data_IF_308130973271
#
_entry.id   IF_308130973271
#
_cell.length_a   1.000
_cell.length_b   1.000
_cell.length_c   1.000
_cell.angle_alpha   90.00
_cell.angle_beta   90.00
_cell.angle_gamma   90.00
#
_symmetry.space_group_name_H-M   'P 1'
#
loop_
_entity.id
_entity.type
_entity.pdbx_description
1 polymer ?
#
# COMPACT_ATOMS: atom_id res chain seq x y z
N UNK A 1 8.14 -11.64 -12.29
CA UNK A 1 8.80 -10.43 -11.96
C UNK A 1 8.06 -9.05 -12.96
N UNK A 2 7.31 -8.28 -11.68
CA UNK A 2 6.46 -7.24 -11.75
C UNK A 2 7.54 -6.00 -10.90
N UNK A 3 6.62 -5.03 -12.55
CA UNK A 3 7.33 -3.26 -11.57
C UNK A 3 6.22 -2.91 -10.19
N UNK A 4 7.45 -2.46 -9.68
CA UNK A 4 7.23 -1.67 -8.06
C UNK A 4 6.22 -0.70 -8.56
N UNK A 5 4.86 -0.64 -8.09
CA UNK A 5 3.72 0.46 -8.31
C UNK A 5 4.24 1.29 -7.70
N UNK A 6 3.95 2.46 -8.67
CA UNK A 6 4.19 4.28 -7.92
C UNK A 6 3.76 4.25 -6.63
N UNK A 7 4.77 5.15 -5.95
CA UNK A 7 4.29 5.58 -4.43
C UNK A 7 2.68 6.31 -4.37
N UNK A 8 2.13 5.99 -3.25
CA UNK A 8 0.80 7.07 -3.18
C UNK A 8 1.50 8.52 -2.71
N UNK A 9 0.57 9.28 -3.24
CA UNK A 9 1.08 10.70 -3.58
C UNK A 9 0.48 11.17 -2.27
N UNK A 10 1.35 12.42 -1.87
CA UNK A 10 1.17 12.36 -0.34
C UNK A 10 -0.32 13.15 0.19
N UNK A 11 -0.83 13.81 -1.20
CA UNK A 11 -2.29 14.47 -0.55
C UNK A 11 -2.98 13.11 -0.46
N UNK A 12 -2.98 12.10 -0.54
CA UNK A 12 -4.40 10.92 -0.76
C UNK A 12 -3.49 10.29 0.90
N UNK A 13 -2.36 10.47 1.47
CA UNK A 13 -1.75 9.64 2.46
C UNK A 13 -2.45 10.32 3.97
N UNK A 14 -2.86 11.26 3.86
CA UNK A 14 -3.73 12.19 5.07
C UNK A 14 -5.22 11.54 5.25
N UNK A 15 -5.84 11.06 4.04
CA UNK A 15 -7.12 10.20 3.83
C UNK A 15 -7.25 8.96 4.44
N UNK A 16 -6.10 8.27 3.77
CA UNK A 16 -6.09 6.73 4.33
C UNK A 16 -5.49 6.20 5.81
N UNK A 17 -4.76 7.32 5.95
CA UNK A 17 -4.34 7.04 7.48
C UNK A 17 -6.22 7.10 8.80
N UNK A 18 -6.90 7.49 8.00
CA UNK A 18 -7.95 7.36 9.00
C UNK A 18 -8.96 6.60 7.77
N UNK A 19 -8.54 5.17 7.87
CA UNK A 19 -9.32 4.03 6.94
C UNK A 19 -10.95 4.15 7.58
N UNK A 20 -11.65 3.56 6.81
CA UNK A 20 -12.91 3.17 7.69
C UNK A 20 -13.10 2.90 8.80
N UNK A 21 -12.82 1.85 8.97
CA UNK A 21 -12.91 1.32 10.35
C UNK A 21 -12.20 1.74 11.51
N UNK A 22 -11.12 2.47 11.43
CA UNK A 22 -10.83 3.47 12.48
C UNK A 22 -11.87 4.52 12.84
N UNK A 23 -12.03 5.46 11.42
CA UNK A 23 -13.29 6.15 11.50
C UNK A 23 -14.82 5.70 12.29
N UNK A 24 -15.22 4.72 12.35
CA UNK A 24 -16.10 4.00 12.88
C UNK A 24 -15.64 3.52 14.26
N UNK A 25 -14.44 3.46 14.42
CA UNK A 25 -14.19 2.78 16.04
C UNK A 25 -14.05 4.70 16.62
N UNK A 26 -13.49 5.54 16.24
CA UNK A 26 -13.70 7.00 16.51
C UNK A 26 -14.89 7.31 16.81
N UNK A 27 -15.43 7.14 15.86
CA UNK A 27 -17.63 7.80 15.96
C UNK A 27 -17.71 7.34 17.50
N UNK A 28 -18.02 5.56 17.91
CA UNK A 28 -18.27 4.84 18.52
C UNK A 28 -17.96 5.49 20.05
N UNK A 29 -16.48 5.42 20.20
CA UNK A 29 -15.66 6.00 21.21
C UNK A 29 -16.55 7.36 21.52
N UNK A 30 -16.76 8.33 20.81
CA UNK A 30 -17.56 9.82 21.04
C UNK A 30 -18.64 9.09 21.03
N UNK A 31 -19.66 8.65 20.86
CA UNK A 31 -21.11 8.54 21.23
C UNK A 31 -20.99 7.92 22.65
N UNK A 32 -20.03 6.44 23.17
CA UNK A 32 -19.98 6.20 24.20
C UNK A 32 -19.58 7.25 25.14
N UNK A 33 -18.52 8.05 25.56
CA UNK A 33 -17.73 9.26 25.86
C UNK A 33 -18.95 10.24 26.13
N UNK A 34 -19.78 10.67 25.20
CA UNK A 34 -20.27 11.67 25.01
C UNK A 34 -21.79 11.79 26.01
N UNK A 35 -22.35 10.36 26.04
CA UNK A 35 -23.42 9.19 27.03
C UNK A 35 -22.79 9.98 27.79
N UNK A 36 -22.06 8.48 28.86
CA UNK A 36 -21.08 9.15 29.83
C UNK A 36 -20.94 10.45 30.56
N UNK A 37 -20.45 11.11 29.59
CA UNK A 37 -20.83 12.66 30.04
C UNK A 37 -22.01 13.69 30.45
N UNK A 38 -22.82 13.24 29.63
CA UNK A 38 -24.20 13.60 29.98
C UNK A 38 -24.98 13.23 30.83
N UNK A 39 -24.57 11.62 31.29
CA UNK A 39 -24.97 10.88 32.24
C UNK A 39 -24.14 11.41 33.63
N UNK A 40 -23.11 11.69 33.40
CA UNK A 40 -22.19 11.41 34.73
C UNK A 40 -22.02 13.18 35.31
N UNK A 41 -22.82 13.70 34.53
CA UNK A 41 -23.44 15.24 35.12
C UNK A 41 -24.16 15.91 35.56
N UNK A 42 -25.42 14.72 34.95
CA UNK A 42 -26.62 15.28 35.71
C UNK A 42 -27.39 14.48 36.27
N UNK A 43 -26.72 13.06 36.25
CA UNK A 43 -27.40 11.77 37.09
C UNK A 43 -28.83 11.35 36.76
N UNK A 44 -28.93 11.99 35.53
CA UNK A 44 -30.50 11.85 35.15
C UNK A 44 -30.25 11.44 33.05
N UNK A 45 -31.51 10.90 33.44
CA UNK A 45 -31.45 9.97 31.96
C UNK A 45 -32.64 10.89 30.80
N UNK A 46 -33.27 11.90 31.69
CA UNK A 46 -34.53 13.20 30.93
C UNK A 46 -33.85 14.36 29.95
N UNK A 47 -31.91 14.63 29.82
CA UNK A 47 -31.61 14.87 29.13
C UNK A 47 -30.57 14.58 27.40
N UNK A 48 -31.31 13.34 27.30
CA UNK A 48 -30.49 12.66 26.38
C UNK A 48 -31.16 12.59 25.29
N UNK A 49 -31.12 14.14 24.65
CA UNK A 49 -31.26 14.14 23.36
C UNK A 49 -30.45 14.26 22.30
N UNK A 50 -30.55 13.64 21.43
CA UNK A 50 -29.67 13.36 19.93
C UNK A 50 -28.96 14.77 19.46
N UNK A 51 -29.45 15.06 20.05
CA UNK A 51 -28.59 17.15 19.12
C UNK A 51 -27.07 16.65 20.60
N UNK A 52 -27.86 16.75 22.05
CA UNK A 52 -26.97 16.91 22.81
C UNK A 52 -25.48 16.18 22.89
N UNK A 53 -26.16 14.70 22.10
CA UNK A 53 -25.31 13.54 22.08
C UNK A 53 -24.22 14.25 20.94
N UNK A 54 -24.64 14.21 20.23
CA UNK A 54 -24.01 14.95 18.62
C UNK A 54 -23.13 15.99 18.70
N UNK A 55 -23.55 17.00 19.39
CA UNK A 55 -22.90 18.23 19.38
C UNK A 55 -22.36 18.25 20.81
N UNK A 56 -21.88 17.39 21.47
CA UNK A 56 -20.95 17.43 23.31
C UNK A 56 -19.61 18.15 22.79
N UNK A 57 -19.69 19.68 23.21
CA UNK A 57 -18.22 20.35 23.06
C UNK A 57 -17.49 19.70 23.59
N UNK A 58 -17.82 19.49 24.54
CA UNK A 58 -16.69 18.91 25.85
C UNK A 58 -15.96 17.42 25.21
N UNK A 59 -16.82 16.33 24.78
CA UNK A 59 -16.54 15.21 24.22
C UNK A 59 -15.79 15.62 23.07
N UNK A 60 -16.38 16.07 21.83
CA UNK A 60 -15.48 16.34 20.40
C UNK A 60 -14.13 17.34 20.91
N UNK A 61 -13.55 18.67 21.61
CA UNK A 61 -12.95 19.07 21.83
C UNK A 61 -11.65 18.10 22.86
N UNK A 62 -12.27 17.48 23.65
CA UNK A 62 -11.65 16.42 24.38
C UNK A 62 -10.90 15.37 23.43
N UNK A 63 -11.88 14.63 22.90
CA UNK A 63 -11.20 13.67 21.99
C UNK A 63 -10.12 14.00 21.26
N UNK A 64 -10.56 15.34 20.26
CA UNK A 64 -9.35 16.05 19.76
C UNK A 64 -8.10 16.93 20.45
N UNK A 65 -8.23 16.68 21.47
CA UNK A 65 -6.68 17.16 21.93
C UNK A 65 -6.94 18.57 22.56
N UNK A 66 -7.69 19.25 22.46
CA UNK A 66 -8.43 20.69 22.50
C UNK A 66 -8.55 20.79 23.84
N UNK A 67 -8.20 22.04 24.81
CA UNK A 67 -8.34 22.03 25.62
C UNK A 67 -9.92 22.60 25.45
N UNK A 68 -10.57 22.14 27.19
CA UNK A 68 -12.05 21.95 27.49
C UNK A 68 -11.93 22.44 29.00
N UNK A 69 -13.09 23.99 29.13
CA UNK A 69 -13.36 24.05 30.49
C UNK A 69 -14.21 22.59 31.49
N UNK A 70 -13.02 22.67 32.34
CA UNK A 70 -13.05 21.82 33.62
C UNK A 70 -14.24 21.75 34.91
N UNK A 71 -15.30 21.13 34.91
CA UNK A 71 -15.99 21.87 35.89
C UNK A 71 -15.45 21.38 37.83
N UNK A 72 -15.88 22.93 38.35
CA UNK A 72 -14.83 22.76 39.51
C UNK A 72 -15.36 21.69 40.86
N UNK A 73 -16.94 21.36 40.52
CA UNK A 73 -17.01 20.80 41.48
C UNK A 73 -17.56 18.79 40.47
N UNK A 74 -16.14 18.23 40.05
CA UNK A 74 -15.87 17.38 39.88
C UNK A 74 -16.32 15.73 40.53
N UNK A 75 -17.23 15.05 40.60
CA UNK A 75 -17.48 13.85 41.44
C UNK A 75 -16.30 13.01 41.14
N UNK A 76 -15.95 11.88 41.69
CA UNK A 76 -14.79 10.95 41.12
C UNK A 76 -15.21 9.95 40.01
N UNK A 77 -15.80 9.97 39.74
CA UNK A 77 -16.52 9.31 38.55
C UNK A 77 -16.36 10.13 37.26
N UNK A 78 -16.71 11.37 37.46
CA UNK A 78 -16.74 12.09 35.97
C UNK A 78 -14.93 12.42 35.99
N UNK A 79 -14.36 12.77 36.61
CA UNK A 79 -12.90 12.64 37.04
C UNK A 79 -12.37 11.66 36.04
N UNK A 80 -12.66 10.23 36.32
CA UNK A 80 -12.02 8.88 36.17
C UNK A 80 -12.65 9.23 34.33
N UNK A 81 -13.75 9.73 34.00
CA UNK A 81 -14.25 9.76 32.45
C UNK A 81 -13.26 10.28 31.85
N UNK A 82 -13.09 11.85 32.41
CA UNK A 82 -11.93 12.88 32.11
C UNK A 82 -10.90 12.54 32.03
N UNK A 83 -9.94 11.24 32.41
CA UNK A 83 -8.80 10.94 32.16
C UNK A 83 -8.95 9.80 31.22
N UNK A 84 -10.06 9.32 31.11
CA UNK A 84 -10.09 7.96 30.10
C UNK A 84 -10.18 9.14 28.55
N UNK A 85 -10.91 10.25 28.75
CA UNK A 85 -11.09 11.03 27.26
C UNK A 85 -9.51 11.64 27.15
N UNK A 86 -8.98 11.97 27.84
CA UNK A 86 -7.54 12.34 27.53
C UNK A 86 -6.96 11.09 27.38
N UNK A 87 -6.28 9.99 28.27
CA UNK A 87 -6.63 8.79 27.47
C UNK A 87 -6.14 8.40 26.34
N UNK A 88 -7.77 8.47 25.37
CA UNK A 88 -8.29 8.11 24.05
C UNK A 88 -7.55 9.29 23.17
N UNK A 89 -7.43 10.81 23.92
CA UNK A 89 -6.95 11.54 22.74
C UNK A 89 -6.01 11.61 22.69
N UNK A 90 -4.93 11.23 23.64
CA UNK A 90 -3.05 10.94 23.39
C UNK A 90 -2.98 9.74 22.47
N UNK A 91 -3.44 8.82 23.08
CA UNK A 91 -2.97 7.37 21.97
C UNK A 91 -3.86 7.65 20.42
N UNK A 92 -5.06 8.36 20.12
CA UNK A 92 -5.17 8.80 19.26
C UNK A 92 -4.58 10.13 18.38
N UNK A 93 -4.16 10.86 18.78
CA UNK A 93 -3.41 11.77 17.84
C UNK A 93 -1.72 10.97 17.71
N UNK A 94 -1.10 10.63 19.12
CA UNK A 94 0.39 9.71 18.62
C UNK A 94 -0.14 8.62 17.56
N UNK A 95 -1.11 7.74 17.91
CA UNK A 95 -1.39 7.03 16.35
C UNK A 95 -1.02 7.60 15.23
N UNK A 96 -2.31 8.71 15.01
CA UNK A 96 -1.78 9.04 13.86
C UNK A 96 -0.49 9.73 12.94
N UNK A 97 -0.01 10.81 14.30
CA UNK A 97 1.47 11.07 13.95
C UNK A 97 1.65 10.28 13.45
N UNK A 98 2.29 8.60 14.30
CA UNK A 98 3.25 8.09 14.41
C UNK A 98 2.80 7.44 12.74
N UNK A 99 1.68 7.32 12.32
CA UNK A 99 1.47 6.73 10.73
C UNK A 99 1.70 7.56 9.71
N UNK A 100 1.33 9.10 9.95
CA UNK A 100 2.08 10.13 9.51
C UNK A 100 3.44 10.22 8.92
N UNK A 101 4.28 9.84 9.73
CA UNK A 101 5.97 10.61 9.83
C UNK A 101 6.24 9.34 9.28
N UNK A 102 5.72 7.67 9.86
CA UNK A 102 6.24 7.01 8.40
C UNK A 102 5.92 6.89 7.11
N UNK A 103 4.31 7.40 6.55
CA UNK A 103 4.09 7.72 5.41
C UNK A 103 4.75 8.66 4.82
N UNK A 104 4.97 9.53 5.38
CA UNK A 104 6.09 10.80 4.73
C UNK A 104 7.53 10.17 4.52
N UNK A 105 7.87 9.33 5.04
CA UNK A 105 9.65 8.46 5.14
C UNK A 105 9.39 7.25 3.95
N UNK A 106 8.64 6.60 4.30
CA UNK A 106 8.36 5.74 3.14
C UNK A 106 6.64 5.79 2.94
N UNK A 107 6.13 5.96 1.49
CA UNK A 107 4.82 6.25 1.12
C UNK A 107 4.28 4.26 1.16
N UNK A 108 3.25 4.12 1.61
CA UNK A 108 2.42 2.96 0.89
C UNK A 108 2.57 3.18 -0.56
N UNK A 109 2.43 1.90 -1.08
CA UNK A 109 2.58 1.77 -2.80
C UNK A 109 0.79 1.34 -3.10
N UNK A 110 0.53 2.01 -4.15
CA UNK A 110 -1.28 2.19 -4.75
C UNK A 110 -1.64 1.17 -5.13
N UNK A 111 -1.03 -0.08 -5.08
CA UNK A 111 -1.44 -1.32 -5.91
C UNK A 111 -0.29 -2.23 -5.74
N UNK A 112 -0.41 -3.37 -5.20
CA UNK A 112 0.53 -4.81 -5.39
C UNK A 112 -0.19 -5.74 -6.62
N UNK A 113 0.16 -6.42 -6.79
CA UNK A 113 0.20 -7.09 -7.83
C UNK A 113 0.11 -8.58 -7.10
N UNK A 114 -0.54 -9.02 -6.67
CA UNK A 114 -0.73 -10.66 -5.69
C UNK A 114 -1.60 -11.69 -6.31
N UNK A 115 -2.36 -11.22 -7.18
CA UNK A 115 -3.20 -12.46 -8.01
C UNK A 115 -2.99 -12.56 -9.35
N UNK A 116 -3.11 -13.47 -10.43
CA UNK A 116 -3.49 -13.46 -11.25
C UNK A 116 -4.36 -11.88 -11.84
N UNK A 117 -6.20 -11.69 -11.45
CA UNK A 117 -6.91 -11.18 -11.88
C UNK A 117 -6.67 -9.55 -11.64
N UNK A 118 -5.60 -9.37 -10.51
CA UNK A 118 -5.33 -8.16 -10.43
C UNK A 118 -4.30 -7.50 -11.42
N UNK A 119 -3.90 -8.58 -12.40
CA UNK A 119 -3.33 -8.03 -13.83
C UNK A 119 -4.24 -7.68 -14.56
N UNK A 120 -5.21 -8.01 -14.93
CA UNK A 120 -6.24 -7.16 -15.39
C UNK A 120 -6.87 -5.98 -14.69
N UNK A 121 -7.39 -6.03 -13.57
CA UNK A 121 -7.93 -5.07 -12.57
C UNK A 121 -7.08 -3.60 -12.80
N UNK A 122 -6.00 -3.58 -12.84
CA UNK A 122 -4.63 -2.63 -12.81
C UNK A 122 -3.95 -2.35 -13.79
N UNK A 123 -4.37 -3.06 -15.22
CA UNK A 123 -3.89 -2.93 -16.08
C UNK A 123 -2.55 -2.81 -16.86
N UNK A 124 -1.78 -3.82 -16.04
CA UNK A 124 -0.44 -3.90 -16.07
C UNK A 124 0.19 -4.95 -17.15
N UNK A 125 0.91 -4.45 -18.07
CA UNK A 125 0.99 -5.49 -19.11
C UNK A 125 1.88 -6.52 -19.13
N UNK A 126 2.13 -7.40 -19.28
CA UNK A 126 2.75 -8.78 -19.18
C UNK A 126 4.15 -8.68 -20.80
N UNK A 127 4.89 -8.65 -20.70
CA UNK A 127 5.54 -9.34 -22.16
C UNK A 127 6.25 -10.87 -21.98
N UNK A 128 5.73 -11.21 -22.66
CA UNK A 128 6.17 -12.63 -22.80
C UNK A 128 6.81 -13.20 -24.67
N UNK A 129 7.86 -14.13 -24.22
CA UNK A 129 8.23 -14.61 -25.80
C UNK A 129 7.03 -15.43 -26.53
N UNK A 130 7.15 -15.82 -27.68
CA UNK A 130 5.62 -16.02 -28.19
C UNK A 130 5.78 -18.35 -27.92
N UNK A 131 6.75 -18.49 -28.23
CA UNK A 131 7.38 -19.73 -27.04
C UNK A 131 6.95 -20.33 -25.75
N UNK A 132 7.14 -19.28 -24.88
CA UNK A 132 6.45 -19.43 -23.17
C UNK A 132 5.30 -19.60 -23.68
N UNK A 133 4.36 -18.46 -24.09
CA UNK A 133 2.71 -18.36 -24.66
C UNK A 133 2.41 -19.56 -25.25
N UNK A 134 2.70 -20.07 -26.37
CA UNK A 134 2.44 -21.55 -27.02
C UNK A 134 3.11 -23.14 -25.80
N UNK A 135 3.91 -22.55 -24.76
CA UNK A 135 4.01 -23.61 -23.68
C UNK A 135 2.68 -23.62 -22.85
N UNK A 136 2.35 -22.68 -22.41
CA UNK A 136 1.42 -22.52 -21.35
C UNK A 136 -0.35 -22.56 -21.60
N UNK A 137 0.03 -22.40 -23.27
CA UNK A 137 -1.39 -22.61 -24.11
C UNK A 137 -1.15 -24.18 -24.42
N UNK A 138 -0.24 -25.03 -24.52
CA UNK A 138 0.04 -26.28 -25.07
C UNK A 138 -0.68 -27.33 -23.81
N UNK A 139 0.42 -26.45 -22.37
CA UNK A 139 0.16 -27.15 -21.32
C UNK A 139 -1.62 -27.03 -20.34
N UNK A 140 -2.29 -25.90 -21.03
CA UNK A 140 -3.80 -25.86 -20.47
C UNK A 140 -3.62 -25.04 -19.27
N UNK A 141 -2.59 -24.38 -18.99
CA UNK A 141 -2.21 -23.09 -17.62
C UNK A 141 -3.34 -23.01 -17.30
N UNK A 142 -4.36 -22.74 -16.32
CA UNK A 142 -5.46 -22.55 -16.05
C UNK A 142 -5.27 -20.59 -15.11
N UNK A 143 -4.09 -20.62 -14.68
CA UNK A 143 -3.88 -19.30 -14.31
C UNK A 143 -3.18 -18.02 -15.61
N UNK A 144 -2.59 -18.96 -16.45
CA UNK A 144 -2.56 -18.03 -17.65
C UNK A 144 -3.96 -17.84 -18.32
N UNK A 145 -4.82 -18.98 -18.08
CA UNK A 145 -6.44 -18.39 -18.93
C UNK A 145 -7.16 -17.62 -17.89
N UNK A 146 -6.74 -16.79 -16.91
CA UNK A 146 -7.18 -15.74 -15.61
C UNK A 146 -6.83 -14.68 -17.25
N UNK A 147 -5.29 -14.39 -17.64
CA UNK A 147 -5.02 -12.95 -17.89
C UNK A 147 -5.60 -12.72 -18.98
N UNK A 148 -6.00 -11.92 -19.33
CA UNK A 148 -6.81 -10.97 -20.58
C UNK A 148 -5.74 -10.69 -21.35
N UNK A 149 -5.92 -11.36 -22.85
CA UNK A 149 -5.42 -10.72 -24.15
C UNK A 149 -4.92 -9.79 -24.05
N UNK A 150 -5.51 -8.16 -23.73
CA UNK A 150 -5.17 -7.27 -24.03
C UNK A 150 -3.66 -6.79 -23.20
N UNK A 151 -3.62 -7.62 -22.18
CA UNK A 151 -2.69 -7.15 -20.98
C UNK A 151 -1.25 -7.74 -21.16
N UNK A 152 -1.20 -8.41 -22.28
CA UNK A 152 -0.20 -9.54 -23.02
C UNK A 152 0.44 -8.73 -24.32
N UNK A 153 1.73 -8.57 -23.72
CA UNK A 153 2.43 -8.37 -25.09
C UNK A 153 3.56 -9.46 -25.82
N UNK A 154 3.75 -9.98 -26.99
CA UNK A 154 3.79 -11.34 -27.34
C UNK A 154 4.96 -10.52 -28.40
N UNK A 155 6.29 -11.57 -28.10
CA UNK A 155 7.41 -11.12 -28.66
C UNK A 155 7.71 -12.00 -29.72
N UNK A 156 7.69 -12.00 -30.82
CA UNK A 156 8.17 -13.04 -31.68
C UNK A 156 9.47 -13.82 -31.86
N UNK A 157 10.66 -12.27 -31.06
CA UNK A 157 12.20 -13.13 -31.03
C UNK A 157 12.75 -12.98 -29.67
N UNK A 158 13.38 -13.68 -29.62
CA UNK A 158 13.99 -14.66 -28.22
C UNK A 158 14.93 -13.25 -28.02
N UNK A 159 15.73 -12.59 -29.00
CA UNK A 159 16.52 -11.80 -29.11
C UNK A 159 15.92 -10.51 -28.11
N UNK A 160 15.03 -10.11 -28.74
CA UNK A 160 14.15 -8.85 -28.77
C UNK A 160 13.69 -8.62 -27.21
N UNK A 161 12.75 -9.91 -26.73
CA UNK A 161 12.50 -9.97 -25.51
C UNK A 161 13.46 -9.99 -24.44
N UNK A 162 14.89 -10.41 -24.27
CA UNK A 162 15.72 -10.76 -23.53
C UNK A 162 16.31 -8.96 -23.68
N UNK A 163 16.29 -8.43 -24.66
CA UNK A 163 16.45 -7.06 -24.22
C UNK A 163 16.17 -5.91 -24.10
N UNK A 164 14.45 -6.28 -24.19
CA UNK A 164 13.88 -5.58 -23.17
C UNK A 164 13.91 -5.40 -22.23
N UNK A 165 13.98 -6.97 -21.65
CA UNK A 165 13.30 -7.63 -20.08
C UNK A 165 14.80 -6.38 -19.76
N UNK A 166 15.94 -6.82 -20.10
CA UNK A 166 17.60 -6.63 -19.26
C UNK A 166 17.39 -5.13 -19.55
N UNK A 167 16.83 -4.47 -20.18
CA UNK A 167 16.04 -2.71 -20.50
C UNK A 167 15.55 -2.43 -18.66
N UNK A 168 14.85 -3.17 -18.58
CA UNK A 168 14.46 -2.79 -17.06
C UNK A 168 13.27 -1.94 -17.00
N UNK A 169 12.55 -2.11 -18.67
CA UNK A 169 11.34 -1.34 -18.63
C UNK A 169 10.23 -1.69 -17.69
N UNK A 170 10.07 -0.69 -16.73
CA UNK A 170 9.09 -0.83 -16.02
C UNK A 170 7.13 -0.63 -16.28
N UNK A 171 6.99 -0.23 -17.85
CA UNK A 171 6.09 -0.53 -18.27
C UNK A 171 5.18 -1.65 -18.68
N UNK A 172 6.03 -3.12 -18.60
CA UNK A 172 5.64 -4.27 -18.55
C UNK A 172 6.37 -5.31 -17.55
N UNK A 173 5.36 -6.09 -16.86
CA UNK A 173 6.16 -7.13 -15.96
C UNK A 173 7.10 -7.95 -17.51
N UNK A 174 7.51 -9.56 -16.45
CA UNK A 174 8.08 -10.50 -17.31
C UNK A 174 8.53 -11.15 -16.60
N UNK A 175 8.09 -12.42 -17.37
CA UNK A 175 8.09 -14.27 -17.02
C UNK A 175 10.04 -14.30 -17.04
N UNK A 176 10.23 -14.84 -15.32
CA UNK A 176 11.77 -14.84 -15.16
C UNK A 176 11.55 -16.31 -14.17
N UNK A 177 12.66 -17.25 -14.05
CA UNK A 177 12.56 -18.30 -13.26
C UNK A 177 13.40 -17.83 -12.24
N UNK A 178 13.40 -18.08 -11.22
CA UNK A 178 14.36 -17.99 -10.24
C UNK A 178 15.50 -17.60 -9.93
N UNK A 179 15.90 -18.76 -10.55
CA UNK A 179 17.34 -18.31 -11.20
C UNK A 179 18.03 -17.05 -11.68
N UNK A 180 16.95 -16.69 -12.35
CA UNK A 180 17.58 -15.57 -13.52
C UNK A 180 17.23 -14.07 -12.28
N UNK A 181 15.61 -14.33 -12.10
CA UNK A 181 15.62 -13.05 -10.70
C UNK A 181 16.60 -12.72 -9.95
N UNK A 182 17.67 -13.87 -9.00
CA UNK A 182 18.77 -13.71 -8.81
C UNK A 182 19.66 -12.49 -9.07
N UNK A 183 19.83 -12.46 -10.40
CA UNK A 183 20.66 -11.66 -11.40
C UNK A 183 20.02 -10.39 -10.87
N UNK A 184 18.88 -10.07 -11.34
CA UNK A 184 18.26 -9.10 -11.06
C UNK A 184 17.82 -8.10 -10.10
N UNK A 185 18.06 -9.46 -9.41
CA UNK A 185 17.98 -9.32 -7.63
C UNK A 185 19.20 -8.57 -6.69
N UNK A 186 20.53 -8.60 -7.04
CA UNK A 186 21.74 -8.68 -7.37
C UNK A 186 22.09 -7.08 -8.02
N UNK A 187 21.90 -7.14 -9.04
CA UNK A 187 21.95 -5.90 -9.69
C UNK A 187 20.94 -4.50 -9.23
N UNK A 188 19.67 -4.95 -8.66
CA UNK A 188 19.23 -3.78 -8.11
C UNK A 188 19.61 -3.70 -6.49
N UNK A 189 20.63 -4.39 -6.36
CA UNK A 189 20.49 -3.97 -5.08
C UNK A 189 21.60 -2.57 -5.03
N UNK A 190 22.12 -2.64 -6.26
CA UNK A 190 23.07 -1.17 -6.85
C UNK A 190 21.97 0.34 -6.84
N UNK A 191 20.31 0.13 -7.30
CA UNK A 191 19.72 1.13 -7.56
C UNK A 191 19.22 1.95 -6.60
N UNK A 192 19.06 3.10 -6.48
CA UNK A 192 18.52 4.13 -5.27
C UNK A 192 17.14 3.51 -4.77
N UNK A 193 16.97 2.78 -5.61
CA UNK A 193 15.50 1.52 -5.47
C UNK A 193 14.63 0.84 -6.34
N UNK A 194 14.46 -0.12 -5.86
CA UNK A 194 14.38 -1.11 -6.40
C UNK A 194 12.80 -1.10 -7.38
N UNK A 195 13.22 -1.37 -8.45
CA UNK A 195 11.75 -0.91 -9.54
C UNK A 195 10.73 -2.47 -9.93
N UNK A 196 11.50 -3.53 -9.82
CA UNK A 196 10.80 -4.88 -9.85
C UNK A 196 10.89 -5.59 -8.67
N UNK A 197 9.87 -6.55 -8.40
CA UNK A 197 9.95 -7.53 -7.29
C UNK A 197 9.67 -8.71 -8.16
N UNK A 198 9.39 -9.92 -7.03
CA UNK A 198 9.62 -11.19 -7.49
C UNK A 198 7.78 -11.38 -6.64
N UNK A 199 7.00 -11.72 -7.85
CA UNK A 199 5.77 -11.93 -7.24
C UNK A 199 5.93 -12.89 -7.40
N UNK A 200 6.38 -14.14 -5.84
CA UNK A 200 5.96 -15.85 -5.61
C UNK A 200 4.64 -16.19 -5.81
N UNK A 201 3.82 -15.69 -5.66
CA UNK A 201 2.00 -15.86 -5.68
C UNK A 201 1.91 -16.02 -7.38
N UNK A 202 2.52 -15.20 -8.02
CA UNK A 202 1.87 -15.11 -9.34
C UNK A 202 3.10 -16.36 -10.45
N UNK A 203 2.89 -17.59 -10.05
CA UNK A 203 3.71 -18.70 -10.46
C UNK A 203 3.23 -19.60 -11.20
N UNK A 204 3.44 -19.57 -12.49
CA UNK A 204 3.09 -20.12 -13.42
C UNK A 204 3.44 -21.80 -13.60
N UNK A 205 4.02 -21.94 -13.11
CA UNK A 205 4.93 -23.83 -12.49
C UNK A 205 6.13 -23.27 -11.52
N UNK A 206 5.79 -24.28 -10.56
CA UNK A 206 6.93 -23.91 -9.48
C UNK A 206 7.21 -25.21 -9.49
N UNK A 207 7.56 -26.29 -10.43
CA UNK A 207 8.74 -27.35 -10.84
C UNK A 207 8.63 -27.11 -12.58
N UNK A 208 10.25 -26.94 -12.55
CA UNK A 208 10.78 -26.17 -13.87
C UNK A 208 12.21 -27.29 -13.59
N UNK A 209 12.07 -28.12 -14.31
CA UNK A 209 13.38 -29.11 -14.10
C UNK A 209 13.89 -28.89 -15.35
N UNK A 210 15.31 -28.07 -14.81
CA UNK A 210 16.42 -27.80 -16.49
C UNK A 210 17.62 -28.89 -16.59
N UNK A 211 17.71 -30.04 -17.23
CA UNK A 211 18.45 -31.00 -17.41
C UNK A 211 18.83 -30.41 -18.76
N UNK A 212 20.50 -31.14 -18.74
CA UNK A 212 21.21 -31.02 -20.03
C UNK A 212 20.69 -32.16 -21.13
N UNK A 213 20.03 -31.68 -22.16
CA UNK A 213 19.86 -32.66 -23.19
C UNK A 213 20.89 -33.66 -23.68
N UNK A 214 20.66 -35.34 -23.31
CA UNK A 214 21.24 -35.92 -24.01
C UNK A 214 20.74 -36.77 -25.18
N UNK A 215 21.72 -37.67 -25.36
CA UNK A 215 21.79 -38.68 -26.96
C UNK A 215 20.98 -39.36 -26.23
N UNK A 216 19.87 -40.13 -26.63
CA UNK A 216 19.09 -41.19 -26.06
C UNK A 216 19.85 -42.58 -26.08
N UNK A 217 20.86 -42.84 -26.55
CA UNK A 217 22.07 -43.81 -26.86
C UNK A 217 23.59 -43.47 -26.70
N UNK A 218 23.46 -42.35 -25.48
CA UNK A 218 25.09 -41.90 -25.41
C UNK A 218 26.19 -43.31 -24.38
N UNK A 219 26.74 -43.42 -25.30
CA UNK A 219 27.54 -44.54 -24.62
C UNK A 219 28.42 -43.84 -23.36
N UNK A 220 28.31 -44.48 -22.04
CA UNK A 220 28.56 -44.04 -21.00
C UNK A 220 27.82 -42.75 -20.17
N UNK A 221 26.89 -42.84 -20.15
CA UNK A 221 25.49 -42.39 -19.91
C UNK A 221 25.12 -42.15 -18.20
N UNK A 222 25.51 -43.39 -17.84
CA UNK A 222 25.28 -43.72 -16.01
C UNK A 222 26.55 -43.09 -15.99
N UNK A 223 28.12 -42.81 -16.29
CA UNK A 223 29.18 -41.99 -15.94
C UNK A 223 28.99 -40.46 -15.66
N UNK A 224 28.22 -39.83 -16.84
CA UNK A 224 27.59 -38.71 -16.81
C UNK A 224 26.83 -38.30 -15.99
N UNK A 225 25.79 -39.18 -16.05
CA UNK A 225 24.65 -38.70 -15.02
C UNK A 225 25.46 -38.39 -13.16
N UNK A 226 25.85 -39.73 -13.16
CA UNK A 226 27.07 -39.98 -11.85
C UNK A 226 27.41 -38.66 -11.77
N UNK A 227 28.60 -38.38 -12.48
CA UNK A 227 29.69 -37.18 -11.94
C UNK A 227 28.17 -35.74 -12.14
N UNK A 228 27.48 -35.65 -12.47
CA UNK A 228 26.55 -34.07 -12.45
C UNK A 228 26.07 -34.54 -11.03
N UNK A 229 25.38 -35.85 -10.34
CA UNK A 229 24.85 -35.61 -9.47
C UNK A 229 25.97 -35.24 -8.10
N UNK A 230 27.06 -35.86 -8.24
CA UNK A 230 28.17 -35.92 -7.53
C UNK A 230 28.93 -34.02 -7.51
N UNK A 231 28.87 -33.82 -8.61
CA UNK A 231 28.99 -32.02 -8.96
C UNK A 231 28.41 -31.03 -8.14
N UNK A 232 27.11 -31.75 -8.14
CA UNK A 232 25.92 -31.00 -7.58
C UNK A 232 25.85 -31.49 -6.03
N UNK A 233 25.80 -32.67 -5.71
CA UNK A 233 26.38 -32.82 -4.33
C UNK A 233 27.58 -32.21 -3.28
N UNK A 234 28.40 -32.09 -4.31
CA UNK A 234 29.81 -31.11 -3.83
C UNK A 234 29.45 -29.76 -3.89
N UNK A 235 28.22 -29.38 -4.14
CA UNK A 235 28.20 -27.90 -4.07
C UNK A 235 28.61 -27.14 -5.54
N UNK A 236 28.98 -27.21 -6.11
CA UNK A 236 29.67 -26.74 -7.47
C UNK A 236 28.46 -25.81 -8.38
N UNK A 237 27.65 -26.04 -8.73
CA UNK A 237 26.48 -25.89 -9.34
C UNK A 237 25.62 -24.15 -8.44
N UNK A 238 26.18 -24.70 -7.03
CA UNK A 238 25.32 -23.40 -5.57
C UNK A 238 26.43 -22.39 -5.86
N UNK A 239 28.03 -22.83 -6.29
CA UNK A 239 28.90 -21.94 -6.15
C UNK A 239 28.84 -21.08 -6.85
N UNK A 240 28.58 -21.67 -8.41
CA UNK A 240 28.76 -21.21 -10.04
C UNK A 240 27.44 -20.03 -9.99
N UNK A 241 26.35 -20.72 -9.29
CA UNK A 241 25.17 -19.58 -9.43
C UNK A 241 25.46 -18.08 -8.93
N UNK A 242 26.09 -18.58 -7.70
CA UNK A 242 25.76 -17.54 -6.55
C UNK A 242 27.16 -16.43 -7.04
N UNK A 243 27.96 -17.09 -8.10
CA UNK A 243 29.17 -15.96 -8.43
C UNK A 243 29.03 -15.48 -9.59
N UNK A 244 28.14 -16.23 -10.71
CA UNK A 244 27.62 -15.94 -12.01
C UNK A 244 27.52 -13.92 -12.08
N UNK A 245 26.64 -13.45 -11.28
CA UNK A 245 26.50 -12.21 -11.24
C UNK A 245 27.64 -11.66 -11.52
N UNK A 246 28.93 -11.39 -10.86
CA UNK A 246 29.94 -10.71 -11.01
C UNK A 246 30.81 -11.22 -12.05
N UNK A 247 30.89 -12.80 -13.01
CA UNK A 247 31.24 -12.92 -14.11
C UNK A 247 30.39 -12.21 -15.25
N UNK A 248 29.08 -12.25 -14.97
CA UNK A 248 28.29 -11.11 -15.95
C UNK A 248 28.75 -10.03 -16.24
N UNK A 249 29.49 -9.12 -14.76
CA UNK A 249 29.41 -7.77 -14.94
C UNK A 249 30.86 -7.64 -15.53
N UNK A 250 31.83 -8.77 -14.77
CA UNK A 250 33.25 -8.56 -15.65
C UNK A 250 33.53 -8.62 -17.32
N UNK A 251 32.32 -9.80 -17.90
CA UNK A 251 32.39 -9.91 -19.13
C UNK A 251 31.54 -8.61 -19.76
N UNK A 252 30.43 -7.54 -19.02
CA UNK A 252 29.91 -6.53 -19.82
C UNK A 252 28.95 -6.73 -20.07
N UNK A 253 28.23 -8.14 -19.68
CA UNK A 253 26.76 -8.25 -20.04
C UNK A 253 25.95 -7.78 -18.75
N UNK A 254 26.20 -7.45 -18.11
CA UNK A 254 25.54 -6.94 -16.99
C UNK A 254 25.99 -5.35 -16.51
N UNK A 255 25.58 -4.41 -17.07
CA UNK A 255 25.88 -3.16 -16.31
C UNK A 255 25.78 -2.45 -14.90
N UNK A 256 27.06 -2.25 -14.29
CA UNK A 256 26.87 -1.69 -13.09
C UNK A 256 26.39 -0.14 -13.43
N UNK A 257 25.24 -0.01 -13.06
CA UNK A 257 24.07 1.62 -13.63
C UNK A 257 23.19 0.95 -13.12
N UNK A 258 22.84 2.60 -12.01
CA UNK A 258 21.31 2.73 -11.71
C UNK A 258 20.35 2.87 -12.63
N UNK A 259 19.48 1.93 -12.96
CA UNK A 259 18.54 2.21 -13.84
C UNK A 259 17.40 2.23 -13.24
N UNK A 260 17.16 3.02 -12.40
CA UNK A 260 15.98 3.60 -11.69
C UNK A 260 15.64 4.95 -12.28
N UNK A 261 14.14 5.40 -12.44
CA UNK A 261 14.05 6.26 -12.90
C UNK A 261 14.65 7.21 -11.77
N UNK A 262 14.89 8.50 -12.58
CA UNK A 262 15.65 9.87 -11.61
C UNK A 262 14.74 10.29 -10.48
N UNK A 263 14.92 10.27 -9.61
CA UNK A 263 14.24 10.35 -8.10
C UNK A 263 14.24 12.39 -8.25
N UNK A 264 12.55 12.54 -8.98
CA UNK A 264 11.96 13.52 -9.05
C UNK A 264 12.63 14.17 -7.21
N UNK A 265 13.31 15.38 -7.28
CA UNK A 265 13.79 15.66 -5.58
C UNK A 265 12.31 16.60 -4.94
N UNK A 266 11.30 15.49 -4.72
CA UNK A 266 10.21 16.30 -3.83
C UNK A 266 10.51 16.27 -2.43
N UNK A 267 11.64 16.98 -1.73
CA UNK A 267 11.86 17.00 -1.03
C UNK A 267 10.83 17.98 -0.03
N UNK A 268 9.96 18.92 -0.58
CA UNK A 268 9.46 19.95 0.05
C UNK A 268 7.82 19.52 -0.20
N UNK A 269 7.34 19.56 0.95
CA UNK A 269 5.56 19.59 1.12
C UNK A 269 4.92 20.55 0.37
N UNK A 270 4.73 20.18 -0.74
CA UNK A 270 4.07 21.29 -1.53
C UNK A 270 1.92 21.86 -1.52
N UNK A 271 1.82 23.15 -1.35
CA UNK A 271 0.57 23.06 -0.76
C UNK A 271 -0.49 22.72 -1.79
N UNK A 272 0.12 22.24 -2.67
CA UNK A 272 -0.96 20.73 -4.01
C UNK A 272 -1.41 19.62 -2.57
N UNK A 273 -0.53 19.39 -1.91
CA UNK A 273 0.03 18.13 -1.05
C UNK A 273 -1.40 18.62 0.56
N UNK A 274 -1.60 19.63 0.58
CA UNK A 274 -2.77 19.72 1.69
C UNK A 274 -3.94 20.35 1.31
N UNK A 275 -4.05 20.73 0.04
CA UNK A 275 -5.20 21.08 -0.84
C UNK A 275 -6.44 20.10 -0.33
N UNK A 276 -6.35 19.32 -0.10
CA UNK A 276 -7.59 18.33 0.15
C UNK A 276 -7.93 18.92 1.07
N UNK A 277 -6.98 18.80 2.27
CA UNK A 277 -7.39 19.11 3.76
C UNK A 277 -8.25 20.60 4.05
N UNK A 278 -7.55 21.63 2.75
CA UNK A 278 -8.09 22.99 2.94
C UNK A 278 -9.34 22.53 2.37
N UNK A 279 -9.28 22.56 1.33
CA UNK A 279 -11.08 22.37 0.89
C UNK A 279 -12.05 21.81 2.30
N UNK A 280 -11.69 20.69 2.56
CA UNK A 280 -12.30 20.21 4.08
C UNK A 280 -12.66 21.48 4.86
N UNK A 281 -12.11 21.88 5.74
CA UNK A 281 -11.44 23.08 6.39
C UNK A 281 -12.61 24.55 5.67
N UNK A 282 -12.52 24.19 4.35
CA UNK A 282 -13.37 25.53 4.07
C UNK A 282 -14.84 25.44 4.00
N UNK A 283 -15.18 23.93 3.29
CA UNK A 283 -16.45 23.34 3.37
C UNK A 283 -17.03 23.58 4.78
N UNK A 284 -15.91 23.39 5.61
CA UNK A 284 -16.71 23.36 7.33
C UNK A 284 -17.09 24.64 8.01
N UNK A 285 -16.32 25.72 7.30
CA UNK A 285 -16.27 26.96 7.53
C UNK A 285 -17.96 27.57 6.89
N UNK A 286 -18.27 27.25 5.43
CA UNK A 286 -19.01 27.69 5.13
C UNK A 286 -20.51 27.07 5.80
N UNK A 287 -20.84 25.49 6.10
CA UNK A 287 -21.16 24.76 6.68
C UNK A 287 -22.18 26.14 8.32
N UNK A 288 -20.62 25.85 8.53
CA UNK A 288 -21.07 26.87 10.27
C UNK A 288 -21.69 28.24 10.25
N UNK A 289 -21.09 29.07 8.55
CA UNK A 289 -21.75 30.30 8.85
C UNK A 289 -23.10 29.81 8.33
N UNK A 290 -23.50 28.96 7.63
CA UNK A 290 -24.93 28.51 7.31
C UNK A 290 -25.91 28.36 8.58
N UNK A 291 -25.05 27.55 9.30
CA UNK A 291 -26.41 27.46 10.39
C UNK A 291 -25.87 28.06 11.26
N UNK A 292 -25.14 29.44 11.62
CA UNK A 292 -25.19 30.47 12.37
C UNK A 292 -26.42 31.50 11.97
N UNK A 293 -26.08 31.47 10.40
CA UNK A 293 -27.20 32.59 9.69
C UNK A 293 -28.46 31.65 10.23
N UNK A 294 -28.88 30.59 9.92
CA UNK A 294 -30.08 29.71 10.26
C UNK A 294 -30.79 30.45 11.78
N UNK A 295 -29.68 29.67 12.84
CA UNK A 295 -30.17 30.18 14.09
C UNK A 295 -30.47 31.84 14.07
N UNK A 296 -30.12 32.72 13.72
CA UNK A 296 -30.35 33.79 14.19
C UNK A 296 -31.37 34.25 13.05
N UNK A 297 -31.86 33.76 12.34
CA UNK A 297 -33.21 34.04 11.77
C UNK A 297 -34.37 33.17 12.25
N UNK A 298 -33.85 31.82 12.71
CA UNK A 298 -35.15 31.61 13.56
C UNK A 298 -35.05 31.86 15.43
N UNK A 299 -33.83 32.63 15.17
CA UNK A 299 -34.24 33.46 17.16
C UNK A 299 -35.15 34.92 16.73
N UNK A 300 -34.83 35.62 15.54
CA UNK A 300 -35.32 36.19 15.01
C UNK A 300 -37.02 36.05 14.81
N UNK A 301 -37.56 34.97 14.53
CA UNK A 301 -39.07 34.09 14.33
C UNK A 301 -39.41 34.46 15.67
N UNK A 302 -38.77 33.77 16.30
CA UNK A 302 -39.32 33.50 17.92
C UNK A 302 -39.14 34.70 18.68
N UNK A 303 -38.48 36.14 18.29
CA UNK A 303 -38.68 37.02 19.19
C UNK A 303 -40.40 38.15 18.65
N UNK A 304 -40.52 37.81 17.44
CA UNK A 304 -41.60 38.53 16.48
C UNK A 304 -42.70 37.67 17.42
N UNK A 305 -42.81 36.87 17.47
CA UNK A 305 -44.15 35.87 17.89
C UNK A 305 -44.30 35.89 19.54
N UNK A 306 -43.29 36.49 20.31
CA UNK A 306 -43.10 36.61 21.37
C UNK A 306 -43.81 37.81 21.93
N UNK A 307 -44.15 38.73 21.09
CA UNK A 307 -44.77 39.85 21.56
C UNK A 307 -46.20 40.23 20.64
N UNK A 308 -46.60 39.35 20.03
CA UNK A 308 -48.40 39.63 20.20
C UNK A 308 -48.48 38.33 21.14
#
# INVERSE_FOLDING_TARGET
>A
MLPVSAKLPINRVYAIIVHHLVLVIILVLFFMLSILLIYSQKRSWKNLNVANILLNDVAIRGLLGQAFPFPANAGKHLRIIFCILCFASIMMTTMYNAYLQSYFTNPPTEHEIRTFKDIGKYHQKIALPKFEMTSLITTNNSQFAEINKRELLIIDGWKDYLNLRDTLNISYGYLVTEDRWSVYAEQQKLFKKPIFYFAKDLCFSRQLFMSIPLRRHLPYRHLFEEHMMRQQEFGMVSYWKSHSFFDMVRLGITPIKDLSPPKVFEASLLLQDISWILKLYMAAMVISIFCFLIEILYAGQRRVISHH
#
